data_IF_589523797359
#
_entry.id   IF_589523797359
#
_cell.length_a   1.000
_cell.length_b   1.000
_cell.length_c   1.000
_cell.angle_alpha   90.00
_cell.angle_beta   90.00
_cell.angle_gamma   90.00
#
_symmetry.space_group_name_H-M   'P 1'
#
loop_
_entity.id
_entity.type
_entity.pdbx_description
1 polymer ?
#
# COMPACT_ATOMS: atom_id res chain seq x y z
N UNK A 1 -3.71 2.18 8.69
CA UNK A 1 -3.60 3.68 8.85
C UNK A 1 -4.16 4.32 7.91
N UNK A 2 -5.41 5.19 7.50
CA UNK A 2 -5.80 5.33 6.24
C UNK A 2 -5.34 7.40 6.52
N UNK A 3 -5.09 7.59 5.53
CA UNK A 3 -4.80 9.09 5.42
C UNK A 3 -5.70 9.75 4.70
N UNK A 4 -6.48 9.37 3.97
CA UNK A 4 -7.67 9.56 2.84
C UNK A 4 -8.22 8.69 2.62
N UNK A 5 -9.75 8.66 2.80
CA UNK A 5 -10.61 7.61 2.16
C UNK A 5 -12.25 7.95 1.87
N UNK A 6 -12.44 7.36 0.87
CA UNK A 6 -14.02 7.85 0.41
C UNK A 6 -15.02 6.34 0.65
N UNK A 7 -16.03 6.49 1.06
CA UNK A 7 -16.49 5.83 0.93
C UNK A 7 -18.07 6.03 0.43
N UNK A 8 -19.17 5.04 -0.17
CA UNK A 8 -20.69 5.10 -0.37
C UNK A 8 -21.15 3.89 0.92
N UNK A 9 -22.74 4.51 1.04
CA UNK A 9 -23.03 3.79 2.30
C UNK A 9 -24.57 3.80 1.45
N UNK A 10 -25.24 2.56 1.57
CA UNK A 10 -27.15 2.62 1.78
C UNK A 10 -27.46 1.81 2.35
N UNK A 11 -28.68 2.42 2.82
CA UNK A 11 -29.35 1.81 4.14
C UNK A 11 -29.84 0.94 3.09
N UNK A 12 -29.75 -0.19 4.24
CA UNK A 12 -30.15 -1.21 4.46
C UNK A 12 -31.73 -1.00 4.98
N UNK A 13 -32.22 -0.55 6.46
CA UNK A 13 -32.94 -0.08 7.47
C UNK A 13 -32.33 1.09 8.11
N UNK A 14 -33.47 1.47 8.84
CA UNK A 14 -33.46 2.27 9.79
C UNK A 14 -31.81 2.17 10.58
N UNK A 15 -31.51 1.33 10.90
CA UNK A 15 -30.58 0.85 11.96
C UNK A 15 -29.39 0.03 11.17
N UNK A 16 -29.07 -0.32 9.89
CA UNK A 16 -28.03 -1.02 9.37
C UNK A 16 -28.28 -0.38 7.89
N UNK A 17 -26.57 -0.45 7.91
CA UNK A 17 -26.50 0.69 6.61
C UNK A 17 -24.84 -0.44 6.16
N UNK A 18 -25.15 -0.67 4.52
CA UNK A 18 -23.62 -1.39 4.28
C UNK A 18 -23.38 -0.44 2.99
N UNK A 19 -22.12 -0.58 3.22
CA UNK A 19 -21.07 0.27 2.44
C UNK A 19 -19.77 -0.39 1.36
N UNK A 20 -19.30 0.10 0.90
CA UNK A 20 -17.83 0.11 0.05
C UNK A 20 -16.95 1.52 0.60
N UNK A 21 -15.48 1.33 0.67
CA UNK A 21 -14.80 2.22 0.98
C UNK A 21 -13.37 1.97 0.04
N UNK A 22 -12.93 3.04 -0.38
CA UNK A 22 -11.60 2.55 -0.86
C UNK A 22 -10.54 4.15 -0.26
N UNK A 23 -9.76 3.63 0.37
CA UNK A 23 -8.60 4.62 1.05
C UNK A 23 -7.21 4.19 0.00
N UNK A 24 -6.29 5.76 -0.02
CA UNK A 24 -4.96 5.64 -0.82
C UNK A 24 -4.28 6.13 0.78
N UNK A 25 -3.24 5.44 0.71
CA UNK A 25 -2.06 5.46 1.92
C UNK A 25 -0.45 6.25 1.53
N UNK A 26 -0.64 7.56 1.66
CA UNK A 26 0.90 7.99 1.34
C UNK A 26 1.62 7.09 1.51
N UNK A 27 2.90 6.61 0.68
CA UNK A 27 3.72 5.45 0.79
C UNK A 27 4.92 5.79 1.44
N UNK A 28 5.19 7.25 1.39
CA UNK A 28 6.49 8.15 2.49
C UNK A 28 5.82 7.99 3.87
N UNK A 29 4.85 8.09 4.15
CA UNK A 29 4.19 7.64 5.72
C UNK A 29 4.21 6.39 6.55
N UNK A 30 4.58 5.27 5.36
CA UNK A 30 4.88 3.75 5.83
C UNK A 30 6.10 3.17 5.66
N UNK A 31 6.69 3.53 4.07
CA UNK A 31 7.95 3.02 3.79
C UNK A 31 8.64 3.46 3.39
N UNK A 32 9.06 5.04 4.20
CA UNK A 32 9.97 5.50 3.76
C UNK A 32 11.35 5.47 4.04
N UNK A 33 12.14 3.98 4.71
CA UNK A 33 13.12 3.71 4.05
C UNK A 33 13.22 2.75 2.73
N UNK A 34 11.98 2.48 1.84
CA UNK A 34 11.84 2.16 1.09
C UNK A 34 12.16 2.88 -0.05
N UNK A 35 12.24 4.58 0.13
CA UNK A 35 12.19 5.23 -1.34
C UNK A 35 13.47 6.05 -1.44
N UNK A 36 14.33 5.68 -0.72
CA UNK A 36 15.88 6.15 -0.98
C UNK A 36 16.68 5.73 -2.25
N UNK A 37 16.55 6.43 -3.32
CA UNK A 37 16.99 6.74 -4.50
C UNK A 37 18.75 6.01 -5.01
N UNK A 38 18.97 4.65 -5.26
CA UNK A 38 20.13 4.50 -4.66
C UNK A 38 20.99 4.81 -6.72
N UNK A 39 22.09 5.10 -6.60
CA UNK A 39 22.86 5.75 -7.71
C UNK A 39 24.05 4.44 -7.71
N UNK A 40 24.17 3.53 -8.56
CA UNK A 40 25.65 2.36 -8.69
C UNK A 40 25.79 2.73 -9.72
N UNK A 41 27.02 3.14 -9.92
CA UNK A 41 28.27 3.37 -10.81
C UNK A 41 28.32 1.81 -11.80
N UNK A 42 28.15 1.46 -12.91
CA UNK A 42 27.95 0.52 -13.46
C UNK A 42 29.45 0.24 -14.27
N UNK A 43 29.87 1.72 -15.01
CA UNK A 43 31.25 1.58 -15.92
C UNK A 43 31.30 3.22 -15.70
N UNK A 44 32.69 3.69 -16.20
CA UNK A 44 33.18 5.24 -16.04
C UNK A 44 32.01 5.96 -16.86
N UNK A 45 31.19 5.52 -17.86
CA UNK A 45 30.48 6.14 -18.36
C UNK A 45 28.83 6.04 -17.87
N UNK A 46 28.08 5.06 -17.28
CA UNK A 46 27.24 4.38 -17.23
C UNK A 46 26.84 3.79 -15.81
N UNK A 47 25.48 4.88 -15.34
CA UNK A 47 25.29 4.45 -13.39
C UNK A 47 24.07 3.71 -13.91
N UNK A 48 23.38 2.96 -12.81
CA UNK A 48 22.08 2.26 -12.86
C UNK A 48 21.43 3.32 -11.93
N UNK A 49 20.44 4.08 -11.84
CA UNK A 49 19.34 4.49 -11.15
C UNK A 49 18.32 3.88 -10.79
N UNK A 50 18.44 3.95 -9.66
CA UNK A 50 17.20 2.49 -8.83
C UNK A 50 16.10 3.94 -8.63
N UNK A 51 14.64 4.08 -9.02
CA UNK A 51 13.86 5.05 -8.43
C UNK A 51 12.41 3.93 -7.98
N UNK A 52 12.60 4.33 -6.15
CA UNK A 52 11.85 3.27 -5.72
C UNK A 52 10.48 4.08 -6.03
N UNK A 53 9.59 3.10 -6.03
CA UNK A 53 7.92 3.44 -5.98
C UNK A 53 7.27 2.30 -5.10
N UNK A 54 6.14 3.13 -4.36
CA UNK A 54 5.20 2.43 -3.21
C UNK A 54 3.97 2.91 -3.52
N UNK A 55 2.81 2.42 -3.22
CA UNK A 55 1.51 2.29 -3.70
C UNK A 55 1.19 1.53 -2.83
N UNK A 56 -0.07 2.29 -1.95
CA UNK A 56 -0.58 1.30 -0.96
C UNK A 56 -2.22 1.62 -0.85
N UNK A 57 -2.87 0.60 -1.39
CA UNK A 57 -4.59 0.81 -1.63
C UNK A 57 -4.99 0.05 -0.66
N UNK A 58 -6.24 0.60 0.01
CA UNK A 58 -6.90 -0.18 0.84
C UNK A 58 -8.51 -0.30 0.48
N UNK A 59 -9.01 -1.10 0.62
CA UNK A 59 -10.40 -1.00 -0.05
C UNK A 59 -11.32 -2.16 1.35
N UNK A 60 -12.50 -2.23 0.99
CA UNK A 60 -12.79 -2.86 1.35
C UNK A 60 -14.97 -2.75 1.57
N UNK A 61 -15.31 -3.47 2.41
CA UNK A 61 -16.94 -3.83 2.85
C UNK A 61 -16.63 -3.22 4.08
N UNK A 62 -18.58 -2.70 4.36
CA UNK A 62 -18.22 -2.13 5.80
C UNK A 62 -20.03 -2.09 6.30
N UNK A 63 -20.07 -2.61 7.37
CA UNK A 63 -21.58 -2.59 7.93
C UNK A 63 -21.47 -1.85 8.90
N UNK A 64 -22.51 -0.70 8.53
CA UNK A 64 -22.84 0.23 10.17
C UNK A 64 -23.68 -0.09 11.10
N UNK A 65 -23.91 -0.31 11.85
CA UNK A 65 -24.91 -0.52 13.07
C UNK A 65 -25.32 0.64 13.79
N UNK A 66 -26.58 0.88 13.53
CA UNK A 66 -26.83 2.16 15.01
C UNK A 66 -27.98 1.94 15.85
N UNK A 67 -27.99 0.94 17.09
CA UNK A 67 -28.52 0.24 17.58
C UNK A 67 -29.50 1.01 18.21
N UNK A 68 -28.98 2.68 19.22
CA UNK A 68 -29.74 2.54 20.33
C UNK A 68 -29.90 4.43 20.16
N UNK A 69 -28.58 4.95 19.84
CA UNK A 69 -28.40 6.47 19.85
C UNK A 69 -28.36 7.02 18.94
N UNK A 70 -29.12 8.62 18.84
CA UNK A 70 -28.97 9.08 17.71
C UNK A 70 -27.43 9.61 17.23
N UNK A 71 -26.20 9.56 17.78
CA UNK A 71 -25.48 10.16 17.43
C UNK A 71 -23.97 8.85 17.98
N UNK A 72 -24.43 7.35 18.53
CA UNK A 72 -23.49 6.74 18.01
C UNK A 72 -24.10 5.46 17.10
N UNK A 73 -22.35 4.50 16.50
CA UNK A 73 -22.63 3.42 16.02
C UNK A 73 -21.95 2.47 15.90
N UNK A 74 -21.91 1.38 15.60
CA UNK A 74 -20.87 0.47 15.67
C UNK A 74 -20.69 0.25 13.95
N UNK A 75 -19.64 0.30 13.75
CA UNK A 75 -19.07 -0.46 12.35
C UNK A 75 -18.39 -1.23 11.83
N UNK A 76 -18.48 -2.96 11.71
CA UNK A 76 -17.60 -3.87 11.57
C UNK A 76 -17.45 -3.75 9.35
N UNK A 77 -16.00 -4.18 9.44
CA UNK A 77 -15.57 -3.70 8.76
C UNK A 77 -14.84 -5.28 7.93
N UNK A 78 -14.82 -5.40 6.49
CA UNK A 78 -13.90 -6.35 6.26
C UNK A 78 -13.01 -5.94 5.00
N UNK A 79 -11.75 -5.96 4.93
CA UNK A 79 -10.95 -5.30 3.64
C UNK A 79 -9.62 -6.28 3.33
N UNK A 80 -9.50 -5.53 2.42
CA UNK A 80 -8.37 -5.71 1.81
C UNK A 80 -7.12 -4.59 1.34
N UNK A 81 -6.02 -4.49 2.17
CA UNK A 81 -4.62 -3.64 2.13
C UNK A 81 -3.70 -4.63 0.70
N UNK A 82 -4.07 -3.40 0.00
CA UNK A 82 -2.70 -4.14 -1.35
C UNK A 82 -1.95 -2.84 -1.16
N UNK A 83 -0.50 -3.46 -0.82
CA UNK A 83 0.41 -2.87 -1.16
C UNK A 83 1.56 -3.08 -2.35
N UNK A 84 1.75 -2.23 -2.88
CA UNK A 84 2.72 -2.26 -4.12
C UNK A 84 4.11 -1.67 -4.02
N UNK A 85 5.17 -2.51 -4.21
CA UNK A 85 6.26 -1.94 -3.30
C UNK A 85 7.11 -2.09 -4.75
N UNK A 86 8.15 -1.47 -5.13
CA UNK A 86 8.78 -2.08 -6.32
C UNK A 86 9.96 -0.97 -6.58
N UNK A 87 10.53 -0.98 -7.38
CA UNK A 87 11.67 -0.27 -8.04
C UNK A 87 12.17 -0.08 -9.82
N UNK A 88 11.96 1.04 -10.43
CA UNK A 88 12.34 1.24 -11.90
C UNK A 88 14.36 1.37 -11.96
N UNK A 89 14.93 0.38 -12.53
CA UNK A 89 15.65 0.76 -12.97
C UNK A 89 16.39 1.09 -13.65
N UNK A 90 16.80 1.45 -14.44
CA UNK A 90 17.21 2.82 -15.81
C UNK A 90 18.80 3.05 -15.71
N UNK A 91 19.54 2.47 -16.60
CA UNK A 91 21.00 3.33 -17.29
C UNK A 91 20.94 4.71 -17.37
N UNK A 92 21.75 5.24 -16.69
CA UNK A 92 22.10 6.70 -17.19
C UNK A 92 23.39 6.38 -17.32
N UNK A 93 23.66 7.53 -18.99
CA UNK A 93 24.99 8.03 -19.30
C UNK A 93 25.13 9.67 -18.37
N UNK A 94 26.18 9.11 -18.16
CA UNK A 94 27.06 10.17 -17.11
C UNK A 94 27.77 11.64 -17.51
N UNK A 95 27.70 11.50 -19.25
CA UNK A 95 27.88 12.63 -19.96
C UNK A 95 26.86 13.47 -20.12
N UNK A 96 25.73 12.30 -21.03
CA UNK A 96 24.82 13.10 -21.80
C UNK A 96 23.47 13.27 -20.54
N UNK A 97 23.23 12.70 -19.91
CA UNK A 97 22.34 12.72 -18.74
C UNK A 97 21.05 11.51 -19.24
N UNK A 98 21.12 11.15 -20.70
CA UNK A 98 20.19 9.83 -21.31
C UNK A 98 20.23 9.06 -20.98
N UNK A 99 18.59 8.95 -20.24
CA UNK A 99 18.50 6.93 -19.75
C UNK A 99 17.88 6.25 -20.30
N UNK A 100 18.04 5.22 -20.21
CA UNK A 100 17.09 3.80 -21.33
C UNK A 100 16.34 3.37 -19.87
N UNK A 101 15.50 2.75 -19.56
CA UNK A 101 14.42 1.94 -18.70
C UNK A 101 15.38 0.47 -19.29
N UNK A 102 15.20 -0.08 -18.03
CA UNK A 102 16.33 -1.80 -18.11
C UNK A 102 15.17 -2.60 -17.38
N UNK A 103 14.71 -2.42 -16.29
CA UNK A 103 13.38 -3.11 -15.30
C UNK A 103 13.25 -2.77 -14.43
N UNK A 104 11.89 -3.27 -14.32
CA UNK A 104 11.72 -2.63 -13.24
C UNK A 104 11.18 -4.13 -12.03
N UNK A 105 11.06 -4.07 -10.86
CA UNK A 105 10.81 -5.07 -9.85
C UNK A 105 9.28 -4.54 -9.23
N UNK A 106 8.41 -5.47 -9.12
CA UNK A 106 7.27 -5.20 -8.39
C UNK A 106 7.11 -6.28 -7.08
N UNK A 107 6.91 -5.68 -5.81
CA UNK A 107 6.34 -6.99 -5.07
C UNK A 107 4.98 -6.25 -4.21
N UNK A 108 3.80 -7.48 -4.32
CA UNK A 108 2.33 -6.97 -3.92
C UNK A 108 2.59 -7.75 -2.69
N UNK A 109 1.99 -7.21 -1.54
CA UNK A 109 1.40 -8.02 -0.72
C UNK A 109 -0.47 -7.64 -0.22
N UNK A 110 -0.27 -8.48 -0.17
CA UNK A 110 -2.55 -8.25 0.01
C UNK A 110 -2.57 -8.81 1.06
N UNK A 111 -3.58 -8.18 1.96
CA UNK A 111 -3.45 -8.58 2.96
C UNK A 111 -4.93 -8.44 3.48
N UNK A 112 -6.14 -9.24 3.98
CA UNK A 112 -7.06 -9.17 4.32
C UNK A 112 -7.03 -8.75 6.11
N UNK A 113 -8.10 -7.81 6.52
CA UNK A 113 -8.07 -7.71 7.83
C UNK A 113 -9.76 -7.38 7.96
N UNK A 114 -10.46 -7.76 9.48
CA UNK A 114 -11.56 -7.85 9.83
C UNK A 114 -11.65 -6.51 11.27
N UNK A 115 -12.27 -5.62 11.10
CA UNK A 115 -12.61 -5.01 12.81
C UNK A 115 -13.92 -4.52 12.32
N UNK A 116 -13.48 -3.74 14.04
CA UNK A 116 -14.84 -3.22 14.78
C UNK A 116 -14.43 -1.66 15.16
N UNK A 117 -14.87 -0.63 14.75
CA UNK A 117 -15.44 0.72 14.65
C UNK A 117 -16.59 1.30 15.80
N UNK A 118 -16.31 1.76 17.06
CA UNK A 118 -17.00 3.04 17.35
C UNK A 118 -16.58 4.15 16.94
N UNK A 119 -18.03 4.64 16.35
CA UNK A 119 -18.34 5.66 15.80
C UNK A 119 -19.11 7.08 16.85
N UNK A 120 -19.18 8.08 16.85
CA UNK A 120 -19.40 8.79 17.70
C UNK A 120 -19.53 10.35 16.91
N UNK A 121 -20.61 10.55 16.49
CA UNK A 121 -21.18 11.60 15.74
C UNK A 121 -21.54 13.22 16.79
N UNK A 122 -20.26 13.99 16.53
CA UNK A 122 -20.43 14.88 17.46
C UNK A 122 -21.54 16.14 16.78
N UNK A 123 -21.29 16.55 15.96
CA UNK A 123 -22.05 17.18 15.09
C UNK A 123 -23.20 16.42 13.77
N UNK A 124 -24.07 16.71 13.84
CA UNK A 124 -25.41 16.19 12.68
C UNK A 124 -26.42 17.31 12.67
N UNK A 125 -26.57 17.52 11.34
CA UNK A 125 -27.40 18.39 10.27
C UNK A 125 -28.05 17.26 9.38
N UNK A 126 -28.95 17.58 8.32
CA UNK A 126 -29.84 16.71 7.44
C UNK A 126 -29.05 16.20 6.06
N UNK A 127 -28.00 16.98 5.79
CA UNK A 127 -27.47 16.60 4.75
C UNK A 127 -25.62 16.29 5.62
N UNK A 128 -25.51 16.77 6.60
CA UNK A 128 -23.89 16.63 7.49
C UNK A 128 -23.97 15.96 8.24
N UNK A 129 -22.78 14.86 8.70
CA UNK A 129 -22.78 14.27 9.84
C UNK A 129 -20.77 14.45 10.03
N UNK A 130 -20.13 15.04 11.23
CA UNK A 130 -18.96 14.57 11.68
C UNK A 130 -18.83 14.24 12.53
N UNK A 131 -17.94 13.05 12.70
CA UNK A 131 -17.98 12.65 14.34
C UNK A 131 -16.16 11.84 14.00
N UNK A 132 -16.34 11.17 15.36
CA UNK A 132 -14.66 10.78 15.59
C UNK A 132 -14.93 9.29 15.58
N UNK A 133 -13.94 8.53 15.26
CA UNK A 133 -14.06 6.99 15.01
C UNK A 133 -12.59 6.00 16.03
N UNK A 134 -13.22 5.45 17.34
CA UNK A 134 -12.11 4.54 17.70
C UNK A 134 -12.53 2.81 17.23
N UNK A 135 -11.56 2.33 17.25
CA UNK A 135 -11.85 0.99 17.24
C UNK A 135 -10.48 -0.03 17.20
N UNK A 136 -10.91 -1.54 16.74
CA UNK A 136 -9.46 -2.12 16.69
C UNK A 136 -9.65 -2.89 15.16
N UNK A 137 -8.37 -3.64 14.43
CA UNK A 137 -8.75 -4.50 13.93
C UNK A 137 -7.55 -5.39 13.61
N UNK A 138 -8.15 -7.11 13.48
CA UNK A 138 -7.45 -7.51 13.19
C UNK A 138 -7.06 -8.45 11.78
N UNK A 139 -5.73 -8.24 11.86
CA UNK A 139 -5.08 -8.39 10.01
C UNK A 139 -4.86 -10.06 10.19
N UNK A 140 -5.06 -10.74 8.77
CA UNK A 140 -4.65 -11.86 8.56
C UNK A 140 -3.07 -11.66 8.01
N UNK A 141 -2.89 -13.01 7.64
CA UNK A 141 -1.92 -13.12 6.89
C UNK A 141 -1.58 -12.83 5.92
N UNK A 142 -0.44 -12.24 5.41
CA UNK A 142 -0.09 -11.34 4.47
C UNK A 142 0.06 -12.58 2.85
N UNK A 143 -0.49 -11.97 2.01
CA UNK A 143 0.44 -12.92 0.74
C UNK A 143 1.01 -12.04 0.35
N UNK A 144 2.34 -12.14 -0.22
CA UNK A 144 3.18 -11.84 -0.94
C UNK A 144 3.25 -12.52 -2.04
N UNK A 145 3.40 -11.42 -3.46
CA UNK A 145 3.83 -11.82 -4.97
C UNK A 145 4.77 -10.79 -5.56
N UNK A 146 5.86 -11.15 -6.34
CA UNK A 146 6.73 -10.70 -6.66
C UNK A 146 6.58 -10.59 -8.18
N UNK A 147 7.43 -9.38 -8.88
CA UNK A 147 6.92 -9.87 -10.24
C UNK A 147 8.38 -8.86 -11.41
N UNK A 148 9.35 -9.45 -12.02
CA UNK A 148 9.60 -8.87 -13.13
C UNK A 148 9.62 -8.51 -13.95
N UNK A 149 9.77 -7.08 -14.16
CA UNK A 149 9.21 -6.59 -15.91
C UNK A 149 10.39 -6.17 -16.37
N UNK A 150 10.12 -5.66 -18.31
CA UNK A 150 11.37 -4.93 -18.68
C UNK A 150 12.13 -5.81 -19.77
N UNK A 151 12.92 -5.09 -20.15
CA UNK A 151 13.86 -5.52 -21.39
C UNK A 151 15.15 -6.84 -20.53
N UNK A 152 15.42 -6.16 -19.53
CA UNK A 152 16.61 -7.00 -18.72
C UNK A 152 16.53 -8.49 -18.95
N UNK A 153 15.62 -9.67 -19.42
CA UNK A 153 16.01 -11.19 -20.17
C UNK A 153 16.43 -10.91 -21.63
N UNK A 154 15.99 -9.96 -22.32
CA UNK A 154 17.04 -9.95 -23.72
C UNK A 154 18.38 -9.18 -23.36
N UNK A 155 18.49 -8.17 -22.36
CA UNK A 155 19.77 -7.45 -22.22
C UNK A 155 20.55 -8.76 -21.55
N UNK A 156 20.49 -9.20 -21.14
CA UNK A 156 20.98 -11.09 -20.67
C UNK A 156 21.33 -12.17 -21.74
N UNK A 157 20.62 -12.08 -22.75
CA UNK A 157 20.77 -12.63 -24.09
C UNK A 157 21.68 -11.74 -24.53
N UNK A 158 22.22 -10.38 -24.74
CA UNK A 158 23.58 -9.45 -25.59
C UNK A 158 24.43 -9.91 -24.69
N UNK A 159 24.44 -9.73 -23.34
CA UNK A 159 25.49 -9.60 -22.54
C UNK A 159 25.83 -10.89 -21.40
N UNK A 160 25.76 -11.88 -21.68
CA UNK A 160 25.42 -12.90 -20.58
C UNK A 160 26.73 -12.74 -19.47
N UNK A 161 27.82 -12.20 -19.76
CA UNK A 161 28.23 -11.79 -18.31
C UNK A 161 27.91 -11.14 -17.53
N UNK A 162 26.90 -10.28 -17.75
CA UNK A 162 26.17 -9.58 -16.05
C UNK A 162 25.31 -10.61 -15.53
N UNK A 163 24.71 -11.72 -16.27
CA UNK A 163 23.70 -12.26 -15.78
C UNK A 163 23.35 -13.15 -14.58
N UNK A 164 24.69 -13.43 -13.65
CA UNK A 164 24.34 -13.66 -12.51
C UNK A 164 24.75 -12.92 -11.64
N UNK A 165 25.43 -11.71 -11.75
CA UNK A 165 25.36 -10.14 -10.74
C UNK A 165 23.45 -9.61 -10.96
N UNK A 166 23.47 -9.99 -12.02
CA UNK A 166 21.78 -9.27 -12.73
C UNK A 166 20.93 -10.23 -11.66
N UNK A 167 20.69 -11.34 -11.53
CA UNK A 167 19.68 -12.17 -10.93
C UNK A 167 20.14 -12.22 -9.39
N UNK A 168 21.34 -12.56 -9.60
CA UNK A 168 21.64 -12.65 -7.88
C UNK A 168 20.72 -11.30 -7.29
N UNK A 169 21.54 -9.70 -7.76
CA UNK A 169 20.86 -8.85 -7.61
C UNK A 169 19.44 -8.32 -7.45
N UNK A 170 18.63 -8.82 -8.48
CA UNK A 170 17.32 -8.57 -9.09
C UNK A 170 17.09 -9.65 -7.42
N UNK A 171 17.49 -10.94 -7.17
CA UNK A 171 16.75 -11.53 -6.00
C UNK A 171 17.29 -11.15 -4.94
N UNK A 172 18.12 -10.21 -4.66
CA UNK A 172 18.41 -9.76 -2.95
C UNK A 172 17.60 -8.53 -2.87
N UNK A 173 17.47 -7.89 -4.38
CA UNK A 173 15.98 -6.95 -3.97
C UNK A 173 14.67 -7.01 -3.82
N UNK A 174 14.20 -8.18 -4.44
CA UNK A 174 13.21 -8.39 -3.86
C UNK A 174 12.90 -9.70 -2.71
N UNK A 175 14.05 -10.14 -1.88
CA UNK A 175 14.07 -10.19 -0.59
C UNK A 175 13.81 -9.44 0.39
N UNK A 176 14.97 -8.00 0.12
CA UNK A 176 14.91 -7.13 1.17
C UNK A 176 13.83 -6.37 0.56
N UNK A 177 13.03 -5.83 -0.23
CA UNK A 177 11.72 -5.61 -0.03
C UNK A 177 10.71 -6.52 0.31
N UNK A 178 10.59 -7.50 0.45
CA UNK A 178 9.77 -8.53 0.88
C UNK A 178 10.00 -8.84 2.45
N UNK A 179 11.18 -8.81 2.75
CA UNK A 179 11.34 -8.51 4.34
C UNK A 179 11.14 -7.45 5.38
N UNK A 180 11.00 -6.27 4.08
CA UNK A 180 10.87 -4.90 5.30
C UNK A 180 9.25 -5.04 4.99
N UNK A 181 8.43 -5.29 3.66
CA UNK A 181 7.22 -5.36 3.83
C UNK A 181 6.03 -6.64 4.97
N UNK A 182 7.30 -7.49 5.08
CA UNK A 182 6.71 -8.68 6.12
C UNK A 182 6.68 -8.18 7.15
N UNK A 183 7.88 -7.61 7.68
CA UNK A 183 8.22 -6.68 8.86
C UNK A 183 7.20 -6.06 9.50
N UNK A 184 7.32 -4.81 8.49
CA UNK A 184 6.10 -3.70 8.78
C UNK A 184 5.06 -3.93 8.91
N UNK A 185 4.59 -5.13 8.02
CA UNK A 185 2.47 -5.48 7.99
C UNK A 185 1.91 -6.82 8.50
N UNK A 186 3.40 -7.79 9.28
CA UNK A 186 2.66 -9.48 9.93
C UNK A 186 3.24 -8.87 10.93
N UNK A 187 3.76 -7.85 11.53
CA UNK A 187 4.57 -7.81 12.89
C UNK A 187 3.39 -7.70 14.12
N UNK A 188 2.28 -7.00 13.72
CA UNK A 188 1.13 -6.74 14.64
C UNK A 188 -0.48 -6.81 13.88
N UNK A 189 -0.86 -8.14 14.48
CA UNK A 189 -2.15 -8.92 14.09
C UNK A 189 -3.23 -7.75 14.53
N UNK A 190 -2.90 -7.08 15.91
CA UNK A 190 -4.14 -6.07 16.00
C UNK A 190 -3.84 -4.67 15.89
N UNK A 191 -4.72 -3.80 15.54
CA UNK A 191 -4.21 -2.60 15.21
C UNK A 191 -5.15 -1.71 15.51
N UNK A 192 -5.10 -0.31 16.87
CA UNK A 192 -5.32 0.57 16.85
C UNK A 192 -6.24 1.04 15.61
N UNK A 193 -7.32 1.58 15.08
CA UNK A 193 -7.78 2.66 14.48
C UNK A 193 -8.21 3.78 15.31
N UNK A 194 -7.75 4.82 14.70
CA UNK A 194 -8.53 6.24 15.30
C UNK A 194 -8.80 7.35 14.20
N UNK A 195 -9.53 7.90 14.12
CA UNK A 195 -10.07 8.86 12.67
C UNK A 195 -11.28 9.68 13.07
N UNK A 196 -11.61 10.73 11.35
CA UNK A 196 -12.34 11.44 11.73
C UNK A 196 -13.17 11.31 10.97
N UNK A 197 -14.45 11.12 10.63
CA UNK A 197 -15.77 11.05 9.59
C UNK A 197 -16.21 11.73 9.28
N UNK A 198 -16.28 12.64 8.14
CA UNK A 198 -17.16 13.53 7.30
C UNK A 198 -18.10 12.54 6.46
N UNK A 199 -19.92 12.58 6.97
CA UNK A 199 -20.79 11.96 6.08
C UNK A 199 -21.45 12.82 5.40
N UNK A 200 -21.65 13.24 4.39
CA UNK A 200 -22.50 13.78 3.31
C UNK A 200 -23.51 12.86 3.03
#
# INVERSE_FOLDING_TARGET
>A
PDVIGFGIYKAINKKVKLGMGLSIIPSNLLLSNLISSETSQVSERYNMLVSPQANIINTGIKVKYSPWLKRSSLEFFYGLLIVNAGGKSSLQNSSSLQSAYVAEVDVTLIQSYLGCNYIYDFYKSENLKMGFQIGLSYRFNAHLKSRLRGSLPAFLDVAPEYRSSVVDGTAELIDHISSDLNENFNTKRILPSIGFKVTW
#
